data_IF_862924215628
#
_entry.id   IF_862924215628
#
_cell.length_a   1.000
_cell.length_b   1.000
_cell.length_c   1.000
_cell.angle_alpha   90.00
_cell.angle_beta   90.00
_cell.angle_gamma   90.00
#
_symmetry.space_group_name_H-M   'P 1'
#
loop_
_entity.id
_entity.type
_entity.pdbx_description
1 polymer ?
#
# COMPACT_ATOMS: atom_id res chain seq x y z
N UNK A 1 -39.19 20.33 22.63
CA UNK A 1 -39.02 19.25 23.87
C UNK A 1 -39.47 17.76 23.32
N UNK A 2 -38.34 16.84 22.83
CA UNK A 2 -38.20 15.63 22.60
C UNK A 2 -37.08 15.09 23.31
N UNK A 3 -37.16 14.73 24.78
CA UNK A 3 -35.87 14.21 25.52
C UNK A 3 -35.14 13.09 24.82
N UNK A 4 -33.45 13.15 25.08
CA UNK A 4 -32.44 12.07 24.83
C UNK A 4 -33.36 10.71 25.34
N UNK A 5 -33.54 10.02 24.44
CA UNK A 5 -33.06 8.19 24.61
C UNK A 5 -31.70 7.74 23.41
N UNK A 6 -30.81 7.23 24.38
CA UNK A 6 -30.24 6.78 24.15
C UNK A 6 -30.26 5.03 23.79
N UNK A 7 -29.61 4.83 22.31
CA UNK A 7 -30.18 3.63 22.06
C UNK A 7 -30.04 2.67 22.67
N UNK A 8 -30.80 1.48 22.87
CA UNK A 8 -31.00 0.01 23.21
C UNK A 8 -29.46 -0.31 23.33
N UNK A 9 -28.61 -0.92 24.74
CA UNK A 9 -27.84 -1.62 24.62
C UNK A 9 -27.77 -3.27 23.52
N UNK A 10 -27.42 -3.49 22.54
CA UNK A 10 -27.52 -4.62 22.09
C UNK A 10 -28.37 -4.79 20.84
N UNK A 11 -28.14 -3.01 20.30
CA UNK A 11 -28.42 -2.85 18.37
C UNK A 11 -26.35 -2.95 17.41
N UNK A 12 -26.37 -3.82 16.76
CA UNK A 12 -25.22 -3.83 15.73
C UNK A 12 -24.70 -2.56 15.37
N UNK A 13 -24.29 -1.96 16.23
CA UNK A 13 -23.75 -0.47 16.25
C UNK A 13 -22.39 -0.91 16.05
N UNK A 14 -22.07 -0.03 14.74
CA UNK A 14 -20.31 -0.25 14.54
C UNK A 14 -20.05 0.13 15.92
N UNK A 15 -19.02 -0.83 15.98
CA UNK A 15 -17.76 -0.98 16.95
C UNK A 15 -16.84 -0.59 16.00
N UNK A 16 -16.30 0.77 15.98
CA UNK A 16 -15.34 1.64 15.45
C UNK A 16 -13.83 0.66 15.84
N UNK A 17 -13.89 -0.58 15.20
CA UNK A 17 -12.35 -1.08 15.29
C UNK A 17 -11.62 -0.29 15.37
N UNK A 18 -10.56 0.46 16.07
CA UNK A 18 -9.17 1.08 15.33
C UNK A 18 -8.10 0.38 14.89
N UNK A 19 -8.60 -0.47 14.51
CA UNK A 19 -7.81 -1.64 14.06
C UNK A 19 -7.74 -1.76 11.98
N UNK A 20 -9.12 -1.02 11.86
CA UNK A 20 -8.99 -1.78 10.33
C UNK A 20 -8.24 -0.65 9.67
N UNK A 21 -7.50 -0.52 9.18
CA UNK A 21 -6.67 0.06 7.89
C UNK A 21 -5.87 -0.64 6.98
N UNK A 22 -6.13 -0.09 5.93
CA UNK A 22 -5.86 -1.11 4.82
C UNK A 22 -4.52 -1.18 4.80
N UNK A 23 -3.61 -2.84 4.78
CA UNK A 23 -2.20 -2.48 4.35
C UNK A 23 -1.99 -3.09 2.94
N UNK A 24 -1.02 -2.50 2.29
CA UNK A 24 -0.68 -3.18 0.80
C UNK A 24 0.92 -3.56 1.49
N UNK A 25 0.87 -4.78 1.10
CA UNK A 25 2.40 -5.65 0.64
C UNK A 25 3.08 -6.04 -0.04
N UNK A 26 3.91 -5.25 -0.74
CA UNK A 26 4.69 -5.12 -1.77
C UNK A 26 6.27 -6.39 -1.37
N UNK A 27 6.46 -7.16 -2.51
CA UNK A 27 7.82 -7.85 -2.27
C UNK A 27 8.51 -7.67 -3.43
N UNK A 28 9.50 -7.48 -3.02
CA UNK A 28 10.73 -7.27 -4.24
C UNK A 28 11.21 -8.49 -5.00
N UNK A 29 11.46 -9.58 -4.14
CA UNK A 29 11.66 -10.66 -4.38
C UNK A 29 10.78 -11.42 -4.85
N UNK A 30 9.67 -11.31 -5.25
CA UNK A 30 8.66 -11.89 -6.32
C UNK A 30 8.71 -11.32 -7.72
N UNK A 31 9.54 -10.15 -7.93
CA UNK A 31 9.35 -9.63 -8.99
C UNK A 31 10.58 -9.86 -9.58
N UNK A 32 10.45 -10.81 -10.73
CA UNK A 32 11.67 -10.76 -11.70
C UNK A 32 11.54 -9.77 -12.71
N UNK A 33 12.97 -8.84 -12.80
CA UNK A 33 12.96 -7.50 -13.16
C UNK A 33 13.41 -7.74 -14.97
N UNK A 34 13.82 -9.73 -15.24
CA UNK A 34 13.41 -9.56 -16.76
C UNK A 34 12.23 -10.00 -17.50
N UNK A 35 11.35 -10.16 -16.57
CA UNK A 35 9.97 -10.66 -17.17
C UNK A 35 9.21 -9.47 -16.97
N UNK A 36 9.52 -8.23 -16.15
CA UNK A 36 8.22 -7.38 -15.67
C UNK A 36 9.20 -5.92 -15.52
N UNK A 37 8.52 -5.34 -16.12
CA UNK A 37 9.00 -4.21 -16.11
C UNK A 37 8.41 -2.92 -14.90
N UNK A 38 8.93 -2.16 -14.54
CA UNK A 38 8.92 -1.39 -13.65
C UNK A 38 7.42 -0.51 -14.16
N UNK A 39 6.89 -0.10 -14.79
CA UNK A 39 6.21 0.24 -15.61
C UNK A 39 5.22 -0.79 -15.56
N UNK A 40 5.17 -2.04 -15.60
CA UNK A 40 3.50 -2.42 -15.19
C UNK A 40 4.18 -3.22 -14.06
N UNK A 41 4.59 -3.05 -12.97
CA UNK A 41 4.19 -3.33 -11.95
C UNK A 41 3.80 -2.29 -11.20
N UNK A 42 4.10 -0.78 -11.73
CA UNK A 42 3.34 0.52 -11.09
C UNK A 42 1.82 0.43 -11.42
N UNK A 43 2.02 -0.08 -12.66
CA UNK A 43 0.78 -0.33 -13.30
C UNK A 43 -0.88 -1.54 -12.21
N UNK A 44 0.09 -2.31 -11.54
CA UNK A 44 -0.64 -3.60 -10.45
C UNK A 44 -1.15 -2.49 -9.42
N UNK A 45 -0.29 -1.84 -9.21
CA UNK A 45 -0.18 -0.56 -8.04
C UNK A 45 -1.22 0.33 -8.49
N UNK A 46 -1.33 0.83 -8.97
CA UNK A 46 -2.21 2.01 -10.02
C UNK A 46 -3.98 0.69 -10.02
N UNK A 47 -3.93 -0.19 -10.12
CA UNK A 47 -5.50 -0.80 -10.33
C UNK A 47 -5.78 -1.15 -9.17
N UNK A 48 -4.67 -1.75 -7.77
CA UNK A 48 -4.63 -1.35 -6.63
C UNK A 48 -5.49 -0.42 -5.92
N UNK A 49 -4.35 0.90 -6.18
CA UNK A 49 -5.36 1.91 -6.27
C UNK A 49 -6.60 2.57 -6.23
N UNK A 50 -7.08 2.37 -7.29
CA UNK A 50 -7.93 2.61 -7.74
C UNK A 50 -9.57 1.31 -6.84
N UNK A 51 -9.01 0.68 -6.91
CA UNK A 51 -10.19 -0.44 -5.93
C UNK A 51 -10.20 -0.20 -4.81
N UNK A 52 -9.11 -0.16 -3.83
CA UNK A 52 -8.78 0.30 -2.54
C UNK A 52 -9.72 1.72 -2.19
N UNK A 53 -9.56 2.55 -2.88
CA UNK A 53 -9.81 4.00 -3.23
C UNK A 53 -11.53 4.25 -3.14
N UNK A 54 -12.38 2.84 -3.32
CA UNK A 54 -13.04 2.94 -3.61
C UNK A 54 -14.22 2.44 -2.35
N UNK A 55 -13.24 1.95 -1.53
CA UNK A 55 -13.76 1.19 -0.28
C UNK A 55 -13.62 2.79 1.03
N UNK A 56 -15.29 3.07 1.67
CA UNK A 56 -15.36 4.46 2.40
C UNK A 56 -14.47 4.29 3.57
N UNK A 57 -14.63 2.68 4.31
CA UNK A 57 -13.31 2.69 5.21
C UNK A 57 -11.87 3.26 4.63
N UNK A 58 -11.74 2.44 3.97
CA UNK A 58 -10.22 3.10 3.22
C UNK A 58 -10.27 4.86 3.15
N UNK A 59 -11.29 5.19 2.60
CA UNK A 59 -11.22 7.04 2.01
C UNK A 59 -10.94 7.55 3.61
N UNK A 60 -11.79 6.92 4.41
CA UNK A 60 -11.76 7.22 6.12
C UNK A 60 -10.69 7.43 6.87
N UNK A 61 -10.25 5.88 7.12
CA UNK A 61 -9.28 5.93 8.06
C UNK A 61 -7.82 5.95 7.39
N UNK A 62 -8.05 5.98 5.94
CA UNK A 62 -6.29 5.65 5.08
C UNK A 62 -5.64 4.24 5.14
N UNK A 63 -4.54 4.03 4.58
CA UNK A 63 -3.80 3.10 4.42
C UNK A 63 -2.58 3.15 4.92
N UNK A 64 -1.60 2.06 4.95
CA UNK A 64 0.08 1.60 5.29
C UNK A 64 0.23 0.62 4.35
N UNK A 65 1.83 1.35 4.24
CA UNK A 65 2.25 0.21 2.75
C UNK A 65 3.81 -0.14 3.08
N UNK A 66 3.41 -1.47 3.01
CA UNK A 66 4.40 -2.09 3.64
C UNK A 66 5.46 -2.72 2.21
N UNK A 67 6.40 -2.41 2.41
CA UNK A 67 7.60 -2.62 0.78
C UNK A 67 8.96 -3.75 1.63
N UNK A 68 8.47 -4.94 1.31
CA UNK A 68 9.72 -6.13 1.34
C UNK A 68 10.47 -5.33 0.07
N UNK A 69 11.63 -5.17 1.09
CA UNK A 69 12.81 -5.24 -0.09
C UNK A 69 13.47 -6.26 -0.21
N UNK A 70 13.83 -7.40 0.42
CA UNK A 70 14.16 -8.78 0.49
C UNK A 70 13.99 -8.81 -1.03
N UNK A 71 15.22 -9.37 -1.71
CA UNK A 71 15.57 -9.74 -3.00
C UNK A 71 15.32 -8.92 -3.89
N UNK A 72 15.47 -7.69 -3.71
CA UNK A 72 16.24 -6.17 -4.13
C UNK A 72 17.66 -6.39 -4.57
N UNK A 73 17.52 -5.94 -6.22
CA UNK A 73 18.88 -6.17 -7.02
C UNK A 73 19.00 -5.19 -7.55
N UNK A 74 20.39 -5.11 -8.74
CA UNK A 74 20.72 -3.72 -9.52
C UNK A 74 19.71 -3.60 -11.09
N UNK A 75 18.92 -5.07 -11.20
CA UNK A 75 18.08 -5.03 -11.86
C UNK A 75 16.46 -4.40 -11.90
N UNK A 76 16.41 -4.32 -10.57
CA UNK A 76 15.52 -3.68 -10.21
C UNK A 76 15.81 -2.11 -10.40
N UNK A 77 16.84 -1.64 -9.71
CA UNK A 77 17.22 -0.69 -9.16
C UNK A 77 17.32 0.45 -10.66
N UNK A 78 17.69 -0.49 -11.89
CA UNK A 78 18.23 0.33 -13.10
C UNK A 78 16.73 0.13 -13.87
N UNK A 79 15.61 -0.01 -13.83
CA UNK A 79 14.34 0.17 -13.98
C UNK A 79 13.77 1.32 -13.45
N UNK A 80 14.11 2.36 -12.38
CA UNK A 80 13.56 2.92 -11.76
C UNK A 80 14.51 4.35 -12.45
N UNK A 81 13.89 4.71 -13.33
CA UNK A 81 14.23 5.97 -13.99
C UNK A 81 13.22 7.53 -13.32
N UNK A 82 14.42 8.80 -13.74
CA UNK A 82 13.47 10.27 -13.19
C UNK A 82 11.49 10.07 -13.31
N UNK A 83 11.29 9.58 -14.58
CA UNK A 83 9.88 9.57 -15.14
C UNK A 83 8.72 7.89 -14.23
N UNK A 84 9.34 7.25 -13.77
CA UNK A 84 8.93 6.39 -12.62
C UNK A 84 8.92 6.89 -11.38
N UNK A 85 9.51 7.63 -11.15
CA UNK A 85 9.88 8.02 -10.01
C UNK A 85 9.11 9.19 -10.17
N UNK A 86 8.62 10.17 -10.89
CA UNK A 86 7.47 11.15 -10.44
C UNK A 86 5.73 10.26 -10.24
N UNK A 87 5.84 9.10 -11.43
CA UNK A 87 4.81 8.56 -11.18
C UNK A 87 4.25 7.68 -9.93
N UNK A 88 5.58 7.00 -9.22
CA UNK A 88 5.07 6.55 -7.94
C UNK A 88 4.79 7.58 -6.58
N UNK A 89 5.61 9.03 -7.01
CA UNK A 89 5.34 10.24 -6.27
C UNK A 89 3.95 10.70 -6.03
N UNK A 90 3.80 10.68 -7.51
CA UNK A 90 2.08 11.33 -8.02
C UNK A 90 0.84 10.72 -7.01
N UNK A 91 0.69 8.99 -7.53
CA UNK A 91 0.06 7.78 -6.73
C UNK A 91 0.66 7.91 -5.14
N UNK A 92 1.37 8.15 -4.50
CA UNK A 92 1.60 8.59 -3.05
C UNK A 92 1.02 9.58 -2.78
N UNK A 93 1.03 10.33 -3.33
CA UNK A 93 0.66 12.02 -2.51
C UNK A 93 -1.11 12.69 -3.13
N UNK A 94 -1.53 12.45 -4.36
CA UNK A 94 -2.51 13.35 -4.89
C UNK A 94 -3.02 12.75 -5.90
N UNK A 95 -3.22 11.22 -6.00
CA UNK A 95 -3.73 10.98 -7.68
C UNK A 95 -4.81 9.99 -7.60
N UNK A 96 -5.13 9.32 -6.12
CA UNK A 96 -6.33 8.69 -5.43
C UNK A 96 -7.08 9.42 -4.13
N UNK A 97 -8.30 9.49 -3.35
CA UNK A 97 -8.49 10.01 -2.96
C UNK A 97 -7.94 9.67 -1.47
N UNK A 98 -6.91 8.95 -1.51
CA UNK A 98 -6.25 7.40 -0.51
C UNK A 98 -5.31 8.55 0.18
N UNK A 99 -5.74 8.47 1.97
CA UNK A 99 -5.18 9.12 3.09
C UNK A 99 -3.26 7.73 3.20
N UNK A 100 -2.44 7.97 2.81
CA UNK A 100 -1.25 7.38 2.77
C UNK A 100 -0.30 7.94 4.42
N UNK A 101 -0.91 7.25 5.33
CA UNK A 101 -0.19 7.19 6.82
C UNK A 101 1.01 7.06 7.27
N UNK A 102 1.78 5.44 6.44
CA UNK A 102 3.05 5.22 6.87
C UNK A 102 3.26 4.78 5.94
N UNK A 103 4.33 4.47 5.21
CA UNK A 103 5.30 3.40 4.14
C UNK A 103 6.58 2.94 4.93
N UNK A 104 6.54 1.49 4.89
CA UNK A 104 7.12 1.45 6.17
C UNK A 104 8.18 0.26 5.12
N UNK A 105 9.75 0.54 4.59
CA UNK A 105 10.35 -0.41 4.19
C UNK A 105 11.08 -1.16 5.00
N UNK A 106 10.89 -2.26 4.48
CA UNK A 106 11.98 -3.63 5.32
C UNK A 106 12.69 -4.23 4.56
N UNK A 107 13.81 -4.99 5.31
CA UNK A 107 14.64 -5.53 4.53
C UNK A 107 15.36 -4.64 3.14
N UNK A 108 15.41 -3.49 3.20
CA UNK A 108 16.35 -2.20 2.60
C UNK A 108 17.92 -2.74 2.19
N UNK A 109 18.03 -3.52 1.13
CA UNK A 109 19.57 -2.91 1.22
C UNK A 109 20.13 -1.63 1.22
N UNK A 110 21.62 -1.22 1.38
CA UNK A 110 22.19 -0.17 1.25
C UNK A 110 22.11 0.51 -0.14
N UNK A 111 21.79 -0.22 -1.27
CA UNK A 111 22.46 0.15 -2.68
C UNK A 111 20.58 0.52 -3.31
N UNK A 112 19.93 0.52 -1.66
CA UNK A 112 18.63 1.19 -2.31
C UNK A 112 18.37 2.39 -2.17
N UNK A 113 19.36 2.86 -1.83
CA UNK A 113 19.62 4.67 -1.06
C UNK A 113 19.59 5.18 -2.40
N UNK A 114 20.44 5.37 -3.57
CA UNK A 114 20.14 5.88 -4.30
C UNK A 114 18.88 5.86 -5.06
N UNK A 115 18.24 4.95 -4.87
CA UNK A 115 17.48 5.13 -5.70
C UNK A 115 16.06 5.89 -4.86
N UNK A 116 16.12 5.77 -3.83
CA UNK A 116 15.02 6.29 -3.02
C UNK A 116 15.48 8.30 -3.13
N UNK A 117 16.43 8.16 -3.09
CA UNK A 117 17.42 9.78 -3.36
C UNK A 117 16.44 10.24 -4.51
N UNK A 118 16.44 9.40 -5.54
CA UNK A 118 15.91 9.67 -7.25
C UNK A 118 14.20 10.14 -7.15
N UNK A 119 13.28 9.22 -6.06
CA UNK A 119 12.10 9.58 -5.82
C UNK A 119 12.28 10.60 -4.61
N UNK A 120 12.67 10.98 -3.79
CA UNK A 120 11.79 11.60 -2.44
C UNK A 120 12.37 13.17 -3.01
N UNK A 121 13.08 13.69 -3.83
CA UNK A 121 12.80 15.17 -3.96
C UNK A 121 11.26 15.71 -4.93
N UNK A 122 10.56 14.33 -5.26
CA UNK A 122 8.98 14.44 -6.32
C UNK A 122 7.78 13.97 -4.81
N UNK A 123 8.60 13.93 -3.56
CA UNK A 123 7.17 13.40 -2.88
C UNK A 123 7.17 15.03 -1.52
N UNK A 124 6.03 14.78 -1.22
CA UNK A 124 5.50 16.30 -0.55
C UNK A 124 5.98 15.91 0.99
N UNK A 125 6.28 16.44 1.76
CA UNK A 125 7.08 16.72 2.94
C UNK A 125 6.13 15.84 4.00
N UNK A 126 5.07 15.70 3.80
CA UNK A 126 3.65 14.97 4.45
C UNK A 126 4.21 13.14 4.52
N UNK A 127 4.57 13.59 3.07
CA UNK A 127 4.96 12.16 3.01
C UNK A 127 6.15 11.59 3.30
N UNK A 128 6.63 12.66 3.10
CA UNK A 128 8.11 12.00 3.41
C UNK A 128 8.56 11.89 4.73
N UNK A 129 7.83 12.53 5.64
CA UNK A 129 7.67 12.33 7.46
C UNK A 129 6.88 10.81 7.72
N UNK A 130 6.17 10.21 6.88
CA UNK A 130 5.62 8.80 6.51
C UNK A 130 6.45 7.61 6.62
N UNK A 131 7.75 8.22 5.83
CA UNK A 131 8.50 7.09 5.36
C UNK A 131 9.48 6.39 6.57
N UNK A 132 9.04 4.66 6.65
CA UNK A 132 9.97 4.54 7.62
C UNK A 132 10.65 3.26 6.81
N UNK A 133 12.06 3.06 7.30
CA UNK A 133 13.21 2.13 7.29
C UNK A 133 13.81 1.77 8.28
N UNK A 134 13.78 0.20 8.66
CA UNK A 134 13.27 -0.43 9.14
C UNK A 134 14.57 -1.38 9.27
N UNK A 135 15.28 -1.68 8.11
CA UNK A 135 16.25 -2.17 7.96
C UNK A 135 16.20 -4.13 7.99
N UNK A 136 16.75 -4.86 8.45
CA UNK A 136 16.58 -6.47 8.57
C UNK A 136 16.05 -6.66 9.90
N UNK A 137 16.33 -5.98 10.63
CA UNK A 137 15.99 -6.43 12.01
C UNK A 137 14.28 -5.60 12.45
N UNK A 138 12.99 -5.77 11.55
CA UNK A 138 12.34 -4.66 11.10
C UNK A 138 11.24 -5.36 12.52
N UNK A 139 10.86 -6.77 13.04
CA UNK A 139 10.05 -7.12 13.40
C UNK A 139 9.48 -6.44 14.64
N UNK A 140 10.71 -5.43 15.46
CA UNK A 140 9.93 -4.85 16.64
C UNK A 140 9.74 -3.32 16.35
N UNK A 141 10.62 -3.01 15.42
CA UNK A 141 9.89 -1.77 14.80
C UNK A 141 8.68 -1.71 13.92
N UNK A 142 8.28 -2.66 13.41
CA UNK A 142 7.32 -2.75 12.72
C UNK A 142 6.03 -3.29 13.94
N UNK A 143 6.03 -3.60 15.10
CA UNK A 143 5.28 -4.06 16.11
C UNK A 143 4.73 -2.49 16.48
N UNK A 144 5.81 -1.40 16.57
CA UNK A 144 5.52 -0.11 17.06
C UNK A 144 4.34 0.91 15.85
N UNK A 145 3.68 -0.21 15.04
CA UNK A 145 3.06 0.90 14.09
C UNK A 145 1.81 -0.13 13.40
N UNK A 146 2.32 -1.27 13.98
CA UNK A 146 0.90 -2.43 13.17
C UNK A 146 0.69 -3.29 14.34
N UNK A 147 -0.98 -3.50 14.49
CA UNK A 147 -1.58 -4.50 15.74
C UNK A 147 -0.49 -5.80 15.07
N UNK A 148 -0.02 -6.81 16.23
CA UNK A 148 0.00 -8.25 15.91
C UNK A 148 -1.01 -9.32 14.99
N UNK A 149 -2.28 -8.62 15.41
CA UNK A 149 -3.13 -9.86 14.72
C UNK A 149 -3.52 -9.44 13.52
N UNK A 150 -3.27 -7.96 12.89
CA UNK A 150 -3.19 -7.92 11.02
C UNK A 150 -2.00 -7.62 10.70
N UNK A 151 -0.68 -8.17 11.48
CA UNK A 151 0.24 -8.51 10.66
C UNK A 151 0.16 -9.94 10.24
N UNK A 152 0.81 -10.29 9.04
CA UNK A 152 1.23 -11.58 8.68
C UNK A 152 2.44 -11.69 9.56
N UNK A 153 2.61 -13.27 9.89
CA UNK A 153 3.37 -13.59 10.38
C UNK A 153 4.87 -13.77 10.06
N UNK A 154 5.52 -13.69 8.64
CA UNK A 154 6.30 -13.86 8.05
C UNK A 154 6.62 -12.24 8.47
N UNK A 155 6.12 -11.32 9.05
CA UNK A 155 6.42 -9.94 9.50
C UNK A 155 5.95 -10.02 10.77
N UNK A 156 5.82 -10.98 12.05
CA UNK A 156 5.95 -11.00 13.09
C UNK A 156 4.89 -10.68 14.28
N UNK A 157 3.38 -10.94 12.84
CA UNK A 157 2.15 -11.01 13.74
C UNK A 157 1.58 -12.26 13.84
N UNK A 158 0.15 -12.07 13.93
CA UNK A 158 -0.40 -13.01 14.05
C UNK A 158 -1.69 -13.18 13.06
N UNK A 159 -1.73 -12.17 11.83
CA UNK A 159 -2.62 -12.42 10.86
C UNK A 159 -2.71 -13.51 9.84
N UNK A 160 -3.86 -13.17 8.90
CA UNK A 160 -3.20 -14.05 7.89
C UNK A 160 -2.04 -14.33 6.95
N UNK A 161 -1.74 -15.10 6.45
CA UNK A 161 -0.42 -15.48 5.82
C UNK A 161 -0.15 -14.64 4.52
N UNK A 162 1.14 -14.44 4.63
CA UNK A 162 1.25 -12.94 2.93
C UNK A 162 0.56 -14.05 1.72
N UNK A 163 0.61 -15.37 1.56
CA UNK A 163 0.48 -16.08 0.82
C UNK A 163 -1.31 -16.24 0.18
N UNK A 164 -1.56 -16.64 1.62
CA UNK A 164 -2.97 -16.90 1.05
C UNK A 164 -3.71 -15.07 0.88
N UNK A 165 -3.09 -14.27 1.62
CA UNK A 165 -3.68 -12.49 0.98
C UNK A 165 -3.16 -11.91 -0.29
N UNK A 166 -2.07 -12.29 -0.56
CA UNK A 166 -2.00 -12.42 -2.00
C UNK A 166 -2.77 -12.60 -3.03
N UNK A 167 -3.15 -14.26 -2.64
CA UNK A 167 -3.60 -15.44 -3.59
C UNK A 167 -4.98 -14.57 -3.78
N UNK A 168 -5.40 -13.80 -2.47
CA UNK A 168 -6.87 -13.67 -2.28
C UNK A 168 -6.87 -12.03 -2.77
N UNK A 169 -5.85 -10.91 -2.96
CA UNK A 169 -5.53 -10.20 -3.51
C UNK A 169 -6.30 -10.01 -5.00
N UNK A 170 -5.47 -11.30 -5.81
CA UNK A 170 -5.15 -11.65 -7.28
C UNK A 170 -6.39 -12.30 -7.75
N UNK A 171 -7.11 -12.57 -6.99
CA UNK A 171 -8.49 -13.38 -7.31
C UNK A 171 -9.27 -11.76 -7.48
N UNK A 172 -9.00 -11.09 -6.30
CA UNK A 172 -10.45 -10.05 -6.39
C UNK A 172 -9.71 -8.84 -7.43
N UNK A 173 -8.32 -8.73 -7.94
CA UNK A 173 -7.91 -7.95 -8.70
C UNK A 173 -8.66 -8.50 -10.30
N UNK A 174 -8.36 -9.40 -10.31
CA UNK A 174 -8.73 -10.74 -11.94
C UNK A 174 -10.68 -10.53 -12.05
N UNK A 175 -11.42 -10.40 -10.70
CA UNK A 175 -12.97 -10.58 -10.71
C UNK A 175 -13.33 -8.92 -11.25
N UNK A 176 -12.43 -8.13 -10.67
CA UNK A 176 -12.81 -6.41 -11.00
C UNK A 176 -12.23 -6.01 -12.49
N UNK A 177 -11.60 -6.91 -13.55
CA UNK A 177 -11.23 -6.86 -14.67
C UNK A 177 -12.01 -5.36 -15.11
N UNK A 178 -13.04 -6.15 -15.87
CA UNK A 178 -14.19 -5.39 -16.39
C UNK A 178 -14.44 -4.04 -15.97
N UNK A 179 -14.61 -3.81 -14.68
CA UNK A 179 -14.67 -2.55 -13.89
C UNK A 179 -13.16 -2.02 -13.70
N UNK A 180 -11.78 -2.09 -13.52
CA UNK A 180 -10.64 -1.33 -13.77
C UNK A 180 -10.68 -0.98 -15.50
N UNK A 181 -10.79 -2.09 -16.42
CA UNK A 181 -11.17 -1.15 -17.61
C UNK A 181 -12.39 -0.47 -18.38
N UNK A 182 -13.24 -0.25 -17.85
CA UNK A 182 -14.45 0.71 -17.40
C UNK A 182 -13.57 2.01 -16.93
N UNK A 183 -13.08 1.90 -15.38
CA UNK A 183 -12.89 3.26 -15.04
C UNK A 183 -11.76 4.17 -16.15
N UNK A 184 -10.78 3.20 -16.58
CA UNK A 184 -9.89 3.56 -17.14
C UNK A 184 -10.49 4.47 -18.64
N UNK A 185 -11.28 3.77 -19.05
CA UNK A 185 -12.06 4.53 -20.10
C UNK A 185 -12.36 6.02 -19.90
N UNK A 186 -13.27 6.12 -18.86
CA UNK A 186 -13.44 7.20 -18.39
C UNK A 186 -12.25 8.04 -18.07
N UNK A 187 -11.24 7.86 -17.28
CA UNK A 187 -9.81 8.82 -17.23
C UNK A 187 -9.55 9.12 -18.37
N UNK A 188 -9.15 8.24 -19.35
CA UNK A 188 -8.67 8.82 -20.91
C UNK A 188 -9.75 9.72 -21.79
N UNK A 189 -11.05 9.68 -21.50
CA UNK A 189 -11.81 10.71 -22.24
C UNK A 189 -11.62 12.10 -21.47
N UNK A 190 -11.35 12.18 -20.28
CA UNK A 190 -11.05 13.56 -19.51
C UNK A 190 -9.83 14.37 -19.32
N UNK A 191 -8.96 13.80 -20.26
CA UNK A 191 -7.37 14.38 -20.56
C UNK A 191 -7.08 14.60 -22.02
#
# INVERSE_FOLDING_TARGET
>A
CAEGQSPPSGWPGFESDPLIMHIVFVSAGQWNPKDWTAFQVFRISLMTSELISMETETQMKGLKVIFDLQGWSLGHALQVNPSIARKISSVLSDSFPLKVRGIHLVNEPMFFRPVFAMIRPFLPDKIKQRIHMHGSDYHDSLCDFFSPDILPPEYGGEGPGIEEACQDWTNHLFQSEDFILCLQSIQNVSS
#
